data_IF_651214110918
#
_entry.id   IF_651214110918
#
_cell.length_a   1.000
_cell.length_b   1.000
_cell.length_c   1.000
_cell.angle_alpha   90.00
_cell.angle_beta   90.00
_cell.angle_gamma   90.00
#
_symmetry.space_group_name_H-M   'P 1'
#
loop_
_entity.id
_entity.type
_entity.pdbx_description
1 polymer ?
#
# COMPACT_ATOMS: atom_id res chain seq x y z
N UNK A 1 13.86 28.50 -5.70
CA UNK A 1 14.49 30.07 -7.16
C UNK A 1 13.79 30.82 -5.79
N UNK A 2 14.42 32.37 -5.80
CA UNK A 2 14.56 33.36 -5.27
C UNK A 2 13.29 34.33 -5.28
N UNK A 3 12.28 34.61 -4.40
CA UNK A 3 11.69 36.56 -4.75
C UNK A 3 12.52 37.78 -5.15
N UNK A 4 12.84 37.68 -6.66
CA UNK A 4 13.58 39.25 -6.83
C UNK A 4 12.72 39.43 -7.53
N UNK A 5 13.07 41.39 -6.94
CA UNK A 5 12.03 42.76 -7.72
C UNK A 5 12.13 42.42 -9.34
N UNK A 6 12.56 41.67 -9.58
CA UNK A 6 13.04 42.22 -11.54
C UNK A 6 12.15 40.35 -11.66
N UNK A 7 11.76 39.62 -11.07
CA UNK A 7 11.18 38.58 -10.92
C UNK A 7 9.44 39.18 -11.42
N UNK A 8 9.39 39.50 -9.70
CA UNK A 8 7.92 40.03 -9.87
C UNK A 8 7.86 41.55 -10.90
N UNK A 9 8.63 42.18 -11.58
CA UNK A 9 8.31 43.12 -12.40
C UNK A 9 8.37 42.36 -13.61
N UNK A 10 8.72 40.75 -14.20
CA UNK A 10 9.01 40.44 -15.52
C UNK A 10 7.46 40.14 -15.43
N UNK A 11 6.85 39.59 -14.02
CA UNK A 11 5.45 38.81 -13.92
C UNK A 11 4.25 39.78 -14.02
N UNK A 12 4.54 41.31 -14.14
CA UNK A 12 3.89 42.12 -14.29
C UNK A 12 2.87 42.44 -12.82
N UNK A 13 3.41 42.09 -11.69
CA UNK A 13 3.09 42.42 -10.33
C UNK A 13 2.49 43.71 -10.47
N UNK A 14 1.51 44.10 -9.79
CA UNK A 14 1.24 45.51 -9.41
C UNK A 14 2.60 46.03 -8.79
N UNK A 15 2.12 47.38 -8.37
CA UNK A 15 3.40 48.58 -7.83
C UNK A 15 2.74 47.94 -6.48
N UNK A 16 1.83 47.77 -5.63
CA UNK A 16 1.38 47.27 -4.62
C UNK A 16 1.99 45.84 -3.87
N UNK A 17 2.25 45.33 -4.55
CA UNK A 17 2.47 43.60 -4.33
C UNK A 17 4.47 43.89 -4.29
N UNK A 18 4.82 44.61 -5.22
CA UNK A 18 6.38 44.92 -5.12
C UNK A 18 6.61 45.86 -4.17
N UNK A 19 5.59 46.90 -3.54
CA UNK A 19 6.13 47.47 -2.32
C UNK A 19 5.83 46.71 -0.93
N UNK A 20 4.90 45.95 -1.33
CA UNK A 20 4.76 45.13 -0.16
C UNK A 20 6.01 43.80 0.27
N UNK A 21 6.25 43.50 -0.76
CA UNK A 21 7.84 42.69 -0.79
C UNK A 21 8.79 43.60 -0.34
N UNK A 22 8.89 44.63 -0.66
CA UNK A 22 10.13 45.58 -0.33
C UNK A 22 10.57 46.03 1.56
N UNK A 23 8.88 46.28 1.80
CA UNK A 23 8.28 46.51 3.39
C UNK A 23 8.63 44.82 4.11
N UNK A 24 8.51 44.43 3.81
CA UNK A 24 8.43 42.93 4.82
C UNK A 24 9.97 42.20 4.51
N UNK A 25 10.60 42.65 3.62
CA UNK A 25 12.23 42.28 3.26
C UNK A 25 12.14 41.21 2.79
N UNK A 26 11.03 40.52 2.23
CA UNK A 26 10.61 39.14 1.29
C UNK A 26 11.63 39.04 -0.05
N UNK A 27 11.95 40.03 -0.53
CA UNK A 27 13.40 40.04 -1.31
C UNK A 27 14.50 39.15 -1.18
N UNK A 28 14.98 37.65 -1.74
CA UNK A 28 15.48 36.67 -1.35
C UNK A 28 15.24 35.50 -0.78
N UNK A 29 14.23 35.57 -0.30
CA UNK A 29 13.72 34.20 0.44
C UNK A 29 13.43 33.50 -0.47
N UNK A 30 14.04 32.24 -0.36
CA UNK A 30 12.97 30.76 -1.26
C UNK A 30 11.24 30.87 -1.05
N UNK A 31 11.33 30.77 -2.32
CA UNK A 31 9.54 31.14 -3.05
C UNK A 31 8.86 29.97 -2.03
N UNK A 32 9.18 28.89 -1.42
CA UNK A 32 8.97 27.67 -0.97
C UNK A 32 8.41 28.09 0.83
N UNK A 33 8.98 29.13 1.08
CA UNK A 33 8.64 29.84 2.55
C UNK A 33 7.76 30.83 2.50
N UNK A 34 6.77 31.03 1.55
CA UNK A 34 6.05 32.37 1.14
C UNK A 34 4.74 31.61 0.67
N UNK A 35 3.94 30.90 2.25
CA UNK A 35 3.00 29.39 2.64
C UNK A 35 2.18 29.83 2.63
N UNK A 36 1.75 31.43 3.46
CA UNK A 36 0.82 32.61 3.91
C UNK A 36 1.55 33.77 4.33
N UNK A 37 0.98 34.88 3.65
CA UNK A 37 0.73 36.33 4.32
C UNK A 37 -0.53 36.39 4.77
N UNK A 38 -0.20 36.48 6.38
CA UNK A 38 -1.59 36.82 7.19
C UNK A 38 -1.93 38.70 6.78
N UNK A 39 -3.06 39.07 6.22
CA UNK A 39 -3.33 40.55 6.18
C UNK A 39 -4.23 40.77 4.66
N UNK A 40 -4.08 41.75 4.29
CA UNK A 40 -5.36 42.17 2.97
C UNK A 40 -4.28 42.21 1.97
N UNK A 41 -3.58 41.12 1.70
CA UNK A 41 -2.59 40.38 0.97
C UNK A 41 -3.01 38.91 -0.07
N UNK A 42 -3.92 38.34 0.58
CA UNK A 42 -4.67 37.20 0.05
C UNK A 42 -4.42 37.32 -1.89
N UNK A 43 -4.79 38.17 -2.08
CA UNK A 43 -4.85 38.63 -3.52
C UNK A 43 -3.19 38.27 -3.94
N UNK A 44 -1.95 39.03 -3.50
CA UNK A 44 -1.35 38.66 -4.23
C UNK A 44 -0.55 36.74 -3.36
N UNK A 45 -1.06 36.33 -2.84
CA UNK A 45 -0.88 35.13 -2.34
C UNK A 45 -1.02 34.10 -3.15
N UNK A 46 -2.93 34.85 -3.81
CA UNK A 46 -3.75 33.98 -4.82
C UNK A 46 -2.63 33.99 -6.40
N UNK A 47 -2.31 35.07 -6.47
CA UNK A 47 -1.04 35.50 -7.89
C UNK A 47 -0.25 34.74 -7.40
N UNK A 48 0.66 34.38 -6.56
CA UNK A 48 1.43 33.57 -6.37
C UNK A 48 1.35 32.08 -6.51
N UNK A 49 0.12 31.66 -6.03
CA UNK A 49 0.01 30.61 -6.72
C UNK A 49 -0.86 30.54 -8.33
N UNK A 50 -1.09 31.67 -8.72
CA UNK A 50 -1.87 31.48 -10.18
C UNK A 50 -1.27 31.26 -11.02
N UNK A 51 -1.94 30.30 -11.81
CA UNK A 51 -1.46 29.69 -13.56
C UNK A 51 -2.93 29.99 -14.18
N UNK A 52 -2.16 29.71 -15.60
CA UNK A 52 -2.79 30.03 -16.83
C UNK A 52 -2.90 29.10 -17.84
N UNK A 53 -3.77 29.00 -18.12
CA UNK A 53 -3.88 27.70 -19.11
C UNK A 53 -4.68 28.06 -21.00
N UNK A 54 -3.79 27.64 -21.73
CA UNK A 54 -4.21 27.55 -22.65
C UNK A 54 -4.99 26.49 -23.11
N UNK A 55 -6.01 26.09 -23.78
CA UNK A 55 -6.41 25.21 -24.03
C UNK A 55 -6.93 24.73 -25.64
N UNK A 56 -7.01 23.44 -26.13
CA UNK A 56 -6.94 23.26 -27.83
C UNK A 56 -9.37 23.19 -27.79
N UNK A 57 -9.37 22.63 -29.12
CA UNK A 57 -10.81 22.17 -29.09
C UNK A 57 -11.39 21.19 -28.67
N UNK A 58 -10.74 20.31 -27.66
CA UNK A 58 -11.37 19.28 -26.67
C UNK A 58 -10.88 19.48 -25.24
N UNK A 59 -10.43 20.78 -25.29
CA UNK A 59 -10.37 21.31 -23.69
C UNK A 59 -9.14 20.79 -22.93
N UNK A 60 -8.52 20.45 -23.72
CA UNK A 60 -6.48 19.89 -23.48
C UNK A 60 -6.18 21.02 -22.68
N UNK A 61 -5.04 20.94 -21.88
CA UNK A 61 -4.15 22.05 -21.63
C UNK A 61 -2.91 22.06 -22.45
N UNK A 62 -2.82 22.66 -23.60
CA UNK A 62 -1.72 23.06 -24.21
C UNK A 62 -0.86 23.94 -24.00
N UNK A 63 -1.02 24.42 -22.96
CA UNK A 63 -0.02 25.41 -22.46
C UNK A 63 -0.47 26.24 -20.54
N UNK A 64 0.54 25.51 -20.13
CA UNK A 64 0.26 25.96 -18.61
C UNK A 64 1.43 26.61 -18.03
N UNK A 65 0.86 28.19 -17.61
CA UNK A 65 1.96 29.44 -17.33
C UNK A 65 2.01 29.14 -16.16
N UNK A 66 2.77 29.28 -14.97
CA UNK A 66 2.98 30.33 -13.91
C UNK A 66 3.58 31.59 -13.88
N UNK A 67 2.91 32.05 -12.70
CA UNK A 67 3.13 33.17 -12.50
C UNK A 67 4.91 33.87 -12.60
N UNK A 68 5.40 32.79 -11.97
CA UNK A 68 7.17 33.13 -12.10
C UNK A 68 7.94 32.66 -13.61
N UNK A 69 6.96 32.93 -14.61
CA UNK A 69 7.66 32.83 -15.88
C UNK A 69 7.76 31.33 -16.28
N UNK A 70 7.77 30.40 -15.33
CA UNK A 70 7.97 28.70 -15.68
C UNK A 70 6.77 28.60 -16.65
N UNK A 71 6.82 27.68 -17.50
CA UNK A 71 5.57 27.41 -18.66
C UNK A 71 6.12 25.77 -18.97
N UNK A 72 4.98 25.24 -19.32
CA UNK A 72 5.14 23.94 -19.92
C UNK A 72 4.29 23.68 -21.11
N UNK A 73 4.59 23.56 -22.04
CA UNK A 73 3.55 23.04 -23.29
C UNK A 73 3.16 21.56 -23.74
N UNK A 74 2.61 21.51 -24.18
CA UNK A 74 1.65 20.35 -24.35
C UNK A 74 1.31 19.80 -25.55
N UNK A 75 1.46 18.73 -26.11
CA UNK A 75 0.77 18.43 -27.89
C UNK A 75 0.20 16.89 -27.26
N UNK A 76 -1.18 16.87 -27.80
CA UNK A 76 -2.07 15.52 -28.00
C UNK A 76 -2.32 15.52 -29.42
N UNK A 77 -2.58 14.05 -29.55
CA UNK A 77 -3.22 13.37 -30.50
C UNK A 77 -4.65 13.42 -30.57
N UNK A 78 -5.21 12.72 -31.83
CA UNK A 78 -6.80 12.96 -32.16
C UNK A 78 -7.03 12.14 -30.84
N UNK A 79 -6.47 11.40 -30.29
CA UNK A 79 -7.28 10.25 -29.26
C UNK A 79 -7.34 10.82 -27.83
N UNK A 80 -6.99 12.42 -27.31
CA UNK A 80 -6.34 12.83 -26.52
C UNK A 80 -4.82 12.51 -25.81
N UNK A 81 -4.40 11.13 -25.86
CA UNK A 81 -3.32 11.24 -26.05
C UNK A 81 -2.29 12.07 -26.13
N UNK A 82 -0.98 12.34 -24.58
CA UNK A 82 -0.42 13.26 -24.65
C UNK A 82 0.98 13.07 -25.44
N UNK A 83 1.46 13.72 -26.61
CA UNK A 83 2.29 13.33 -27.89
C UNK A 83 3.93 13.65 -27.45
N UNK A 84 3.87 14.98 -27.01
CA UNK A 84 4.71 15.92 -26.66
C UNK A 84 4.68 16.79 -25.47
N UNK A 85 5.92 17.23 -24.76
CA UNK A 85 6.14 17.76 -23.47
C UNK A 85 7.34 18.88 -23.48
N UNK A 86 6.60 19.86 -23.61
CA UNK A 86 8.30 21.11 -23.53
C UNK A 86 8.23 22.08 -22.25
N UNK A 87 9.09 22.26 -21.39
CA UNK A 87 9.08 23.10 -20.72
C UNK A 87 10.01 24.48 -20.69
N UNK A 88 10.32 25.36 -20.31
CA UNK A 88 10.96 27.05 -20.32
C UNK A 88 12.53 26.50 -20.07
N UNK A 89 13.05 25.02 -19.68
CA UNK A 89 14.15 24.59 -19.41
C UNK A 89 14.95 24.39 -20.53
N UNK A 90 14.28 24.02 -21.56
CA UNK A 90 14.42 23.41 -22.99
C UNK A 90 14.43 21.97 -22.80
N UNK A 91 13.96 21.03 -21.55
CA UNK A 91 13.84 19.63 -21.64
C UNK A 91 12.71 20.02 -22.04
N UNK A 92 12.05 18.67 -23.05
CA UNK A 92 11.08 18.14 -24.09
C UNK A 92 11.33 16.41 -23.83
N UNK A 93 10.12 15.96 -23.95
CA UNK A 93 10.01 14.39 -24.55
C UNK A 93 8.83 14.26 -25.51
N UNK A 94 8.91 13.90 -25.75
CA UNK A 94 7.76 12.75 -27.49
C UNK A 94 7.83 11.27 -27.09
N UNK A 95 6.20 11.33 -27.14
CA UNK A 95 5.53 10.09 -27.21
C UNK A 95 5.26 9.28 -28.48
N UNK A 96 4.83 8.25 -28.77
CA UNK A 96 4.48 7.74 -29.93
C UNK A 96 3.51 6.96 -29.22
N UNK A 97 2.21 6.35 -29.90
CA UNK A 97 1.26 5.28 -29.57
C UNK A 97 0.73 4.32 -30.90
N UNK A 98 0.29 2.99 -30.57
CA UNK A 98 -0.42 1.99 -31.48
C UNK A 98 -1.26 2.44 -31.70
N UNK A 99 -1.99 1.93 -32.62
CA UNK A 99 -3.82 2.17 -32.83
C UNK A 99 -4.81 1.53 -31.12
N UNK A 100 -3.99 0.96 -30.22
CA UNK A 100 -4.72 0.85 -29.32
C UNK A 100 -4.49 1.39 -27.78
N UNK A 101 -3.82 2.51 -28.03
CA UNK A 101 -3.15 3.23 -27.35
C UNK A 101 -2.12 3.14 -26.39
N UNK A 102 -1.56 1.89 -26.76
CA UNK A 102 0.02 1.64 -26.19
C UNK A 102 0.97 2.70 -26.30
N UNK A 103 1.60 2.92 -25.52
CA UNK A 103 3.07 3.61 -25.74
C UNK A 103 4.01 3.27 -26.46
N UNK A 104 4.59 3.22 -28.30
CA UNK A 104 5.41 2.10 -28.64
C UNK A 104 6.63 2.68 -28.20
N UNK A 105 7.27 4.59 -27.94
CA UNK A 105 8.24 5.04 -28.28
C UNK A 105 8.28 6.15 -27.31
N UNK A 106 9.04 6.03 -26.60
CA UNK A 106 9.79 8.02 -25.50
C UNK A 106 10.83 8.07 -26.68
N UNK A 107 11.35 9.71 -26.56
CA UNK A 107 12.29 10.19 -26.83
C UNK A 107 12.53 11.37 -25.89
N UNK A 108 13.68 11.92 -25.65
CA UNK A 108 13.86 12.93 -24.84
C UNK A 108 14.96 13.64 -25.24
N UNK A 109 14.55 15.32 -24.85
CA UNK A 109 15.84 16.37 -25.09
C UNK A 109 17.30 16.39 -24.64
N UNK A 110 17.48 14.95 -24.22
CA UNK A 110 18.97 14.54 -23.15
C UNK A 110 19.47 13.38 -24.36
N UNK A 111 18.38 12.95 -25.29
CA UNK A 111 19.08 11.86 -26.17
C UNK A 111 18.52 10.44 -25.41
N UNK A 112 17.82 10.14 -24.21
CA UNK A 112 17.15 9.19 -24.12
C UNK A 112 15.85 9.14 -24.97
N UNK A 113 16.18 7.87 -24.99
CA UNK A 113 14.96 6.65 -25.83
C UNK A 113 14.67 5.35 -25.51
N UNK A 114 13.54 4.76 -25.24
CA UNK A 114 12.56 3.86 -25.21
C UNK A 114 11.76 3.14 -25.92
N UNK A 115 11.76 1.92 -26.56
CA UNK A 115 11.10 1.64 -27.54
C UNK A 115 10.23 0.52 -26.80
N UNK A 116 8.47 0.20 -27.28
CA UNK A 116 7.83 -0.95 -26.20
C UNK A 116 7.33 -2.03 -27.76
N UNK A 117 7.07 -2.82 -27.45
CA UNK A 117 6.59 -3.97 -28.32
C UNK A 117 5.63 -4.48 -27.72
N UNK A 118 3.92 -4.88 -28.01
CA UNK A 118 3.13 -5.28 -27.48
C UNK A 118 2.39 -6.40 -28.28
N UNK A 119 2.15 -7.52 -27.68
CA UNK A 119 1.46 -8.84 -28.77
C UNK A 119 0.17 -8.51 -28.75
N UNK A 120 -1.07 -9.34 -29.59
CA UNK A 120 -1.88 -9.11 -30.12
C UNK A 120 -3.17 -8.86 -28.56
N UNK A 121 -2.35 -9.14 -27.35
CA UNK A 121 -3.22 -8.94 -25.83
C UNK A 121 -2.96 -7.93 -25.43
N UNK A 122 -2.07 -7.06 -25.95
CA UNK A 122 -1.58 -5.86 -25.40
C UNK A 122 -0.78 -6.14 -24.31
N UNK A 123 0.26 -7.33 -23.98
CA UNK A 123 0.94 -7.49 -23.26
C UNK A 123 2.27 -6.91 -23.84
N UNK A 124 3.27 -6.24 -22.79
CA UNK A 124 4.59 -5.84 -23.13
C UNK A 124 5.61 -7.30 -23.65
N UNK A 125 6.00 -7.10 -24.79
CA UNK A 125 6.72 -8.45 -25.12
C UNK A 125 8.37 -8.46 -25.36
N UNK A 126 8.65 -6.64 -25.61
CA UNK A 126 10.04 -6.38 -25.72
C UNK A 126 10.43 -4.88 -25.23
N UNK A 127 11.40 -4.29 -24.69
CA UNK A 127 11.76 -3.15 -24.43
C UNK A 127 12.91 -2.67 -24.57
N UNK A 128 13.35 -1.17 -25.26
CA UNK A 128 15.21 -1.40 -25.86
C UNK A 128 15.28 -0.19 -25.12
N UNK A 129 16.28 0.33 -24.58
CA UNK A 129 16.75 1.76 -24.37
C UNK A 129 17.81 2.54 -24.90
N UNK A 130 18.16 3.53 -25.18
CA UNK A 130 19.13 4.09 -25.78
C UNK A 130 20.62 3.78 -25.23
N UNK A 131 20.53 3.51 -24.21
CA UNK A 131 21.88 2.66 -23.29
C UNK A 131 22.43 1.33 -23.85
N UNK A 132 21.10 0.66 -24.62
CA UNK A 132 21.65 -0.60 -25.65
C UNK A 132 20.82 -1.46 -24.48
N UNK A 133 19.87 -1.15 -23.26
CA UNK A 133 19.70 -2.06 -22.30
C UNK A 133 18.17 -2.55 -23.01
N UNK A 134 17.92 -3.64 -23.16
CA UNK A 134 16.89 -4.89 -23.35
C UNK A 134 16.28 -5.43 -22.32
N UNK A 135 14.84 -5.67 -22.18
CA UNK A 135 14.18 -6.77 -22.11
C UNK A 135 13.36 -7.59 -22.50
N UNK A 136 13.01 -8.77 -22.60
CA UNK A 136 11.71 -9.54 -23.58
C UNK A 136 11.19 -10.36 -22.52
N UNK A 137 9.81 -10.45 -22.43
CA UNK A 137 8.99 -10.89 -21.89
C UNK A 137 8.07 -12.12 -23.20
N UNK A 138 7.43 -13.09 -22.41
CA UNK A 138 7.16 -14.15 -22.83
C UNK A 138 5.52 -14.92 -21.91
N UNK A 139 4.71 -15.01 -22.57
CA UNK A 139 3.30 -14.82 -22.01
C UNK A 139 2.91 -16.24 -22.58
N UNK A 140 1.90 -17.07 -22.12
CA UNK A 140 1.13 -18.27 -21.97
C UNK A 140 -0.06 -17.60 -22.54
N UNK A 141 -1.17 -18.13 -22.83
CA UNK A 141 -2.59 -18.16 -24.09
C UNK A 141 -3.64 -17.08 -23.08
N UNK A 142 -3.18 -17.44 -21.59
CA UNK A 142 -3.87 -16.93 -20.54
C UNK A 142 -3.19 -15.02 -19.88
N UNK A 143 -2.36 -14.80 -20.60
CA UNK A 143 -1.78 -14.23 -20.45
C UNK A 143 -0.40 -13.48 -19.28
N UNK A 144 -0.58 -15.11 -18.48
CA UNK A 144 0.84 -15.54 -17.57
C UNK A 144 1.94 -15.17 -18.16
N UNK A 145 3.16 -14.51 -17.41
CA UNK A 145 4.66 -14.27 -17.48
C UNK A 145 5.07 -15.36 -17.20
N UNK A 146 5.62 -16.11 -18.51
CA UNK A 146 6.78 -17.56 -18.53
C UNK A 146 7.95 -17.23 -18.71
N UNK A 147 8.16 -15.83 -19.24
CA UNK A 147 9.93 -15.72 -19.45
C UNK A 147 9.94 -14.08 -19.24
N UNK A 148 11.36 -13.57 -19.07
CA UNK A 148 11.69 -12.61 -18.81
C UNK A 148 13.13 -13.00 -19.15
N UNK A 149 13.58 -11.95 -20.14
CA UNK A 149 14.96 -12.03 -20.26
C UNK A 149 15.78 -10.59 -20.80
N UNK A 150 16.91 -10.74 -19.72
CA UNK A 150 17.44 -9.10 -19.74
C UNK A 150 18.79 -8.57 -20.35
N UNK A 151 18.92 -7.59 -20.80
CA UNK A 151 20.47 -7.34 -21.41
C UNK A 151 21.72 -7.70 -20.45
N UNK A 152 21.67 -7.64 -19.56
CA UNK A 152 22.80 -8.20 -18.69
C UNK A 152 22.79 -9.77 -18.33
N UNK A 153 22.43 -10.26 -19.23
CA UNK A 153 21.91 -12.20 -19.06
C UNK A 153 20.75 -12.19 -17.79
N UNK A 154 20.61 -11.62 -17.50
CA UNK A 154 19.64 -12.04 -16.29
C UNK A 154 18.21 -12.57 -16.66
N UNK A 155 17.89 -13.64 -16.15
CA UNK A 155 16.54 -14.03 -16.76
C UNK A 155 15.66 -14.71 -15.41
N UNK A 156 14.45 -15.21 -15.74
CA UNK A 156 13.51 -15.89 -14.63
C UNK A 156 12.60 -16.17 -15.66
N UNK A 157 12.14 -17.22 -15.53
CA UNK A 157 11.11 -18.40 -15.72
C UNK A 157 9.99 -18.46 -14.21
N UNK A 158 8.55 -18.51 -14.80
CA UNK A 158 7.49 -19.22 -14.25
C UNK A 158 6.99 -20.37 -14.84
N UNK A 159 6.06 -21.15 -14.12
CA UNK A 159 5.04 -22.07 -14.44
C UNK A 159 3.88 -21.98 -13.16
N UNK A 160 3.19 -22.14 -14.57
CA UNK A 160 1.73 -21.92 -13.87
C UNK A 160 0.94 -23.16 -14.00
N UNK A 161 -0.38 -23.53 -13.21
CA UNK A 161 -1.11 -24.37 -13.29
C UNK A 161 -2.82 -23.88 -13.96
N UNK A 162 -3.47 -24.97 -14.03
CA UNK A 162 -4.90 -24.45 -15.00
C UNK A 162 -5.87 -23.76 -14.23
N UNK A 163 -5.50 -22.97 -12.95
CA UNK A 163 -5.92 -22.09 -12.58
C UNK A 163 -4.95 -20.85 -12.30
N UNK A 164 -3.90 -20.66 -12.93
CA UNK A 164 -2.93 -19.45 -12.89
C UNK A 164 -2.56 -19.24 -11.62
N UNK A 165 -2.46 -20.14 -10.57
CA UNK A 165 -1.58 -20.40 -9.76
C UNK A 165 -0.01 -20.79 -10.07
N UNK A 166 1.21 -19.83 -9.67
CA UNK A 166 2.30 -20.00 -9.88
C UNK A 166 2.81 -21.15 -9.33
N UNK A 167 3.14 -22.25 -9.74
CA UNK A 167 4.05 -23.57 -9.32
C UNK A 167 5.11 -23.86 -9.43
N UNK A 168 5.90 -22.85 -9.91
CA UNK A 168 7.56 -22.80 -10.55
C UNK A 168 7.65 -21.57 -10.59
N UNK A 169 8.95 -21.08 -9.99
CA UNK A 169 9.93 -19.92 -10.46
C UNK A 169 11.43 -20.51 -10.66
N UNK A 170 12.08 -20.08 -11.58
CA UNK A 170 13.84 -20.45 -11.63
C UNK A 170 13.89 -18.52 -12.27
N UNK A 171 14.99 -18.46 -11.45
CA UNK A 171 16.40 -17.48 -12.25
C UNK A 171 17.65 -17.59 -12.66
N UNK A 172 18.06 -16.61 -13.25
CA UNK A 172 19.31 -16.84 -13.74
C UNK A 172 20.86 -16.93 -12.49
N UNK A 173 20.30 -16.71 -11.14
CA UNK A 173 21.14 -16.69 -10.23
C UNK A 173 21.29 -18.30 -9.86
N UNK A 174 20.49 -18.96 -10.14
CA UNK A 174 19.91 -20.62 -9.76
C UNK A 174 19.11 -20.90 -8.75
N UNK A 175 18.13 -19.92 -8.32
CA UNK A 175 17.05 -19.93 -7.16
C UNK A 175 16.00 -20.18 -8.05
N UNK A 176 15.57 -21.20 -7.13
CA UNK A 176 13.70 -21.52 -7.90
C UNK A 176 13.16 -21.69 -6.61
N UNK A 177 11.83 -21.98 -6.80
CA UNK A 177 10.92 -22.29 -5.74
C UNK A 177 9.66 -23.08 -6.66
N UNK A 178 9.27 -24.24 -5.91
CA UNK A 178 7.67 -24.90 -6.39
C UNK A 178 6.78 -24.10 -5.13
N UNK A 179 5.55 -24.20 -5.67
CA UNK A 179 4.41 -24.31 -4.59
C UNK A 179 3.12 -25.31 -5.44
N UNK A 180 2.71 -25.91 -4.45
CA UNK A 180 1.83 -27.03 -4.57
C UNK A 180 0.39 -26.37 -4.00
N UNK A 181 -0.85 -26.20 -4.66
CA UNK A 181 -1.97 -26.03 -4.23
C UNK A 181 -3.14 -26.67 -4.19
N UNK A 182 -4.04 -26.34 -2.98
CA UNK A 182 -5.31 -27.27 -3.06
C UNK A 182 -6.26 -26.96 -3.97
N UNK A 183 -7.22 -27.46 -3.88
CA UNK A 183 -8.64 -27.20 -5.27
C UNK A 183 -9.28 -25.60 -4.48
N UNK A 184 -9.07 -24.75 -3.32
CA UNK A 184 -9.31 -23.75 -3.09
C UNK A 184 -8.24 -22.59 -3.25
N UNK A 185 -7.35 -22.90 -3.83
CA UNK A 185 -6.37 -21.74 -3.93
C UNK A 185 -5.20 -21.50 -2.89
N UNK A 186 -4.75 -22.69 -1.56
CA UNK A 186 -4.24 -22.32 -1.08
C UNK A 186 -3.23 -23.08 -1.14
N UNK A 187 -1.76 -22.66 -0.69
CA UNK A 187 -0.63 -23.33 -0.78
C UNK A 187 -0.54 -24.37 0.39
N UNK A 188 -0.52 -25.46 -0.09
CA UNK A 188 -0.07 -26.71 0.73
C UNK A 188 0.97 -27.27 1.08
N UNK A 189 1.83 -27.12 -0.44
CA UNK A 189 3.03 -27.01 -0.32
C UNK A 189 3.95 -26.43 -0.96
N UNK A 190 5.48 -26.04 -0.36
CA UNK A 190 6.35 -25.28 -0.88
C UNK A 190 7.63 -25.59 -0.58
N UNK A 191 9.13 -25.96 -1.91
CA UNK A 191 10.06 -25.87 -1.54
C UNK A 191 10.86 -25.40 -2.54
N UNK A 192 11.92 -24.29 -1.80
CA UNK A 192 13.15 -23.73 -2.87
C UNK A 192 14.56 -24.40 -3.11
N UNK A 193 15.29 -23.25 -3.53
CA UNK A 193 16.83 -24.03 -3.88
C UNK A 193 17.53 -24.03 -2.46
N UNK A 194 17.14 -23.50 -1.74
CA UNK A 194 18.15 -23.73 -0.26
C UNK A 194 17.62 -25.01 -0.08
N UNK A 195 16.55 -25.67 -0.48
CA UNK A 195 16.48 -27.28 0.47
C UNK A 195 15.23 -26.92 1.74
N UNK A 196 14.81 -25.35 1.59
CA UNK A 196 13.70 -24.95 2.78
C UNK A 196 12.50 -25.70 1.91
N UNK A 197 11.63 -26.53 2.69
CA UNK A 197 10.37 -26.59 2.38
C UNK A 197 9.48 -26.42 3.64
N UNK A 198 8.01 -25.83 3.46
CA UNK A 198 7.02 -26.48 4.23
C UNK A 198 5.60 -26.58 3.89
N UNK A 199 4.93 -27.46 4.57
CA UNK A 199 3.52 -28.04 4.16
C UNK A 199 2.21 -27.34 5.19
N UNK A 200 1.43 -26.91 4.08
CA UNK A 200 0.18 -26.91 5.01
C UNK A 200 -1.09 -27.48 4.66
N UNK A 201 -1.62 -27.70 5.56
CA UNK A 201 -2.96 -28.44 6.05
C UNK A 201 -3.81 -27.08 5.99
N UNK A 202 -5.68 -27.48 5.48
CA UNK A 202 -6.60 -26.70 5.48
C UNK A 202 -7.70 -27.56 5.80
N UNK A 203 -8.91 -27.36 6.73
CA UNK A 203 -9.94 -27.93 6.40
C UNK A 203 -10.91 -27.54 5.24
N UNK A 204 -12.32 -27.95 5.52
CA UNK A 204 -13.40 -28.30 4.59
C UNK A 204 -13.65 -26.61 4.54
N UNK A 205 -13.38 -25.76 5.45
CA UNK A 205 -13.99 -24.35 5.73
C UNK A 205 -13.06 -23.56 5.57
N UNK A 206 -11.90 -23.83 4.50
CA UNK A 206 -10.52 -23.07 4.60
C UNK A 206 -9.62 -22.70 6.04
N UNK A 207 -9.89 -23.11 7.00
CA UNK A 207 -8.96 -23.41 8.16
C UNK A 207 -7.69 -23.34 7.77
N UNK A 208 -6.27 -22.75 8.41
CA UNK A 208 -5.15 -23.60 8.21
C UNK A 208 -4.90 -23.88 9.73
N UNK A 209 -5.17 -25.41 9.49
CA UNK A 209 -4.95 -26.35 10.62
C UNK A 209 -3.60 -27.02 11.01
N UNK A 210 -2.67 -27.01 9.96
CA UNK A 210 -1.77 -27.46 9.75
C UNK A 210 -0.29 -26.78 9.47
N UNK A 211 0.73 -26.87 10.21
CA UNK A 211 1.81 -26.74 9.64
C UNK A 211 3.18 -26.76 10.10
N UNK A 212 4.41 -27.66 8.98
CA UNK A 212 5.12 -28.31 9.18
C UNK A 212 6.22 -27.89 8.21
N UNK A 213 7.19 -27.60 8.77
CA UNK A 213 8.64 -27.47 8.07
C UNK A 213 9.98 -27.79 8.26
N UNK A 214 10.88 -27.86 6.76
CA UNK A 214 11.99 -28.80 7.03
C UNK A 214 13.24 -28.13 8.15
N UNK A 215 12.74 -27.58 9.58
CA UNK A 215 13.54 -26.96 10.43
C UNK A 215 12.66 -28.13 11.64
N UNK A 216 11.51 -28.85 11.11
CA UNK A 216 11.09 -29.28 12.04
C UNK A 216 10.05 -28.33 13.01
N UNK A 217 10.00 -27.14 12.76
CA UNK A 217 9.01 -26.49 13.06
C UNK A 217 7.84 -26.87 12.87
N UNK A 218 7.10 -26.85 13.70
CA UNK A 218 5.57 -27.37 12.98
C UNK A 218 4.04 -26.81 14.20
N UNK A 219 3.37 -26.53 14.23
CA UNK A 219 2.10 -26.29 14.76
C UNK A 219 0.56 -27.37 14.44
N UNK A 220 -0.34 -27.25 15.24
CA UNK A 220 -1.49 -27.65 14.90
C UNK A 220 -2.91 -26.52 15.14
N UNK A 221 -3.59 -26.12 14.93
CA UNK A 221 -4.94 -25.51 15.16
C UNK A 221 -5.71 -26.58 15.13
N UNK A 222 -6.92 -26.00 16.05
CA UNK A 222 -8.47 -27.08 16.19
C UNK A 222 -9.41 -26.33 16.36
N UNK A 223 -10.23 -25.83 15.30
CA UNK A 223 -11.70 -25.03 15.29
C UNK A 223 -13.06 -25.71 16.17
N UNK A 224 -13.96 -24.96 16.20
CA UNK A 224 -15.08 -25.62 16.75
C UNK A 224 -16.20 -25.75 15.45
N UNK A 225 -17.15 -25.73 15.60
CA UNK A 225 -18.14 -25.59 14.20
C UNK A 225 -18.43 -24.15 14.14
N UNK A 226 -18.35 -23.18 14.92
CA UNK A 226 -18.57 -21.77 14.39
C UNK A 226 -17.18 -20.84 14.08
N UNK A 227 -16.10 -21.71 13.68
CA UNK A 227 -14.69 -21.11 13.28
C UNK A 227 -14.19 -20.48 14.36
N UNK A 228 -14.30 -20.65 15.50
CA UNK A 228 -13.40 -19.85 16.60
C UNK A 228 -12.62 -21.20 16.34
N UNK A 229 -10.88 -20.92 17.00
CA UNK A 229 -9.86 -21.45 17.67
C UNK A 229 -10.20 -22.23 18.85
N UNK A 230 -10.04 -23.23 19.25
CA UNK A 230 -10.23 -24.36 19.84
C UNK A 230 -9.13 -24.57 21.06
N UNK A 231 -8.31 -25.04 20.00
CA UNK A 231 -6.75 -25.72 20.52
C UNK A 231 -5.85 -25.28 19.71
N UNK A 232 -4.68 -24.87 19.97
CA UNK A 232 -3.10 -24.33 19.30
C UNK A 232 -2.06 -25.54 20.36
N UNK A 233 -1.66 -26.19 19.50
CA UNK A 233 -0.23 -27.12 19.56
C UNK A 233 0.80 -27.13 18.50
N UNK A 234 2.32 -26.37 19.80
CA UNK A 234 3.70 -26.06 18.84
C UNK A 234 4.12 -27.25 18.77
N UNK A 235 5.60 -27.60 18.27
CA UNK A 235 6.61 -28.75 18.18
C UNK A 235 7.18 -28.96 19.35
N UNK A 236 6.62 -28.15 20.30
CA UNK A 236 7.31 -28.32 21.36
C UNK A 236 6.18 -29.16 22.69
N UNK A 237 5.34 -29.41 21.75
CA UNK A 237 4.11 -29.92 22.84
C UNK A 237 3.53 -29.08 23.71
N UNK A 238 3.80 -27.68 23.87
CA UNK A 238 3.53 -26.73 24.48
C UNK A 238 1.76 -26.27 23.50
N UNK A 239 0.43 -25.89 24.45
CA UNK A 239 -0.40 -25.72 23.75
C UNK A 239 -1.40 -24.92 24.39
N UNK A 240 -2.26 -24.31 24.17
CA UNK A 240 -3.59 -23.58 24.30
C UNK A 240 -5.01 -24.15 23.72
N UNK A 241 -5.76 -23.88 24.92
CA UNK A 241 -7.17 -24.41 24.92
C UNK A 241 -8.37 -23.21 24.91
N UNK A 242 -9.36 -22.56 24.42
CA UNK A 242 -10.31 -21.54 24.48
C UNK A 242 -11.14 -22.69 24.26
N UNK A 243 -12.62 -21.75 25.26
CA UNK A 243 -13.96 -21.98 24.54
C UNK A 243 -14.44 -20.74 24.47
N UNK A 244 -15.63 -20.86 23.95
CA UNK A 244 -16.51 -19.76 23.55
C UNK A 244 -17.71 -19.76 24.17
N UNK A 245 -18.61 -19.13 23.80
CA UNK A 245 -20.02 -18.34 24.09
C UNK A 245 -20.52 -18.53 23.03
N UNK A 246 -21.88 -18.32 22.83
CA UNK A 246 -22.84 -18.47 21.79
C UNK A 246 -22.53 -17.41 20.77
N UNK A 247 -21.62 -15.89 20.73
CA UNK A 247 -21.29 -14.91 20.95
C UNK A 247 -20.18 -14.50 19.99
N UNK A 248 -19.22 -15.51 20.24
CA UNK A 248 -17.81 -15.89 19.98
C UNK A 248 -16.89 -15.17 21.51
N UNK A 249 -17.68 -14.95 22.43
CA UNK A 249 -16.64 -14.22 23.24
C UNK A 249 -15.87 -16.13 23.74
N UNK A 250 -14.94 -15.54 24.70
CA UNK A 250 -13.54 -16.65 25.10
C UNK A 250 -13.89 -16.69 26.64
N UNK A 251 -14.69 -17.78 27.29
CA UNK A 251 -15.23 -17.95 28.62
C UNK A 251 -14.33 -18.72 29.34
N UNK A 252 -13.51 -19.18 28.58
CA UNK A 252 -12.34 -20.25 29.65
C UNK A 252 -11.21 -20.13 28.76
N UNK A 253 -9.78 -20.29 28.98
CA UNK A 253 -8.66 -20.53 28.48
C UNK A 253 -7.79 -21.49 29.63
N UNK A 254 -6.78 -22.26 28.67
CA UNK A 254 -5.84 -22.94 29.81
C UNK A 254 -4.35 -23.14 28.71
N UNK A 255 -3.57 -23.18 29.37
CA UNK A 255 -2.39 -24.24 28.77
C UNK A 255 -1.31 -25.42 28.82
N UNK A 256 -0.13 -25.57 28.48
CA UNK A 256 0.59 -26.94 29.11
C UNK A 256 1.36 -26.70 30.45
N UNK A 257 1.07 -25.22 30.37
CA UNK A 257 2.17 -24.83 32.07
C UNK A 257 1.19 -25.09 33.06
N UNK A 258 0.22 -24.98 33.16
CA UNK A 258 -1.05 -25.18 34.13
C UNK A 258 -1.66 -24.02 34.08
N UNK A 259 -1.19 -23.09 33.45
CA UNK A 259 -2.39 -21.58 33.43
C UNK A 259 -3.98 -21.94 32.93
N UNK A 260 -4.58 -21.40 33.72
CA UNK A 260 -5.91 -21.16 33.18
C UNK A 260 -6.86 -19.76 33.90
N UNK A 261 -7.85 -19.70 32.93
CA UNK A 261 -8.43 -18.22 33.42
C UNK A 261 -10.07 -18.58 33.28
N UNK A 262 -10.47 -18.00 33.59
CA UNK A 262 -12.42 -17.92 33.43
C UNK A 262 -12.49 -17.08 33.20
N UNK A 263 -13.81 -16.78 32.38
CA UNK A 263 -14.67 -15.06 32.07
C UNK A 263 -16.19 -14.94 31.74
N UNK A 264 -17.13 -14.47 32.72
CA UNK A 264 -18.37 -14.50 32.25
C UNK A 264 -18.54 -12.94 31.58
N UNK A 265 -19.63 -12.55 31.03
CA UNK A 265 -19.80 -11.36 30.01
C UNK A 265 -21.53 -11.47 30.22
N UNK A 266 -21.42 -9.83 30.69
CA UNK A 266 -22.94 -9.63 30.24
C UNK A 266 -23.47 -9.13 28.71
N UNK A 267 -24.78 -8.93 29.12
CA UNK A 267 -25.62 -9.03 27.41
C UNK A 267 -25.28 -7.80 26.05
N UNK A 268 -23.98 -6.82 27.01
CA UNK A 268 -23.70 -6.15 26.92
C UNK A 268 -21.90 -6.04 26.04
N UNK A 269 -21.53 -7.71 26.49
CA UNK A 269 -20.02 -8.30 26.22
C UNK A 269 -19.47 -7.31 27.23
N UNK A 270 -19.72 -7.28 28.36
CA UNK A 270 -18.82 -6.82 29.37
C UNK A 270 -18.07 -7.57 30.36
N UNK A 271 -17.42 -7.73 30.72
CA UNK A 271 -16.76 -9.01 31.74
C UNK A 271 -17.44 -8.39 32.95
N UNK A 272 -18.23 -9.46 33.47
CA UNK A 272 -18.63 -9.62 35.05
C UNK A 272 -18.27 -10.78 35.94
N UNK A 273 -17.33 -11.08 35.39
CA UNK A 273 -16.96 -12.24 36.57
C UNK A 273 -15.63 -12.44 35.71
N UNK A 274 -14.42 -12.92 36.35
CA UNK A 274 -13.27 -12.73 35.96
C UNK A 274 -12.58 -14.11 37.07
N UNK A 275 -11.69 -15.09 36.76
CA UNK A 275 -11.09 -16.24 37.92
C UNK A 275 -9.66 -16.48 36.84
N UNK A 276 -8.54 -16.83 37.65
CA UNK A 276 -7.38 -17.46 37.17
C UNK A 276 -6.49 -18.30 38.02
N UNK A 277 -5.35 -18.82 37.74
CA UNK A 277 -4.46 -20.06 38.47
C UNK A 277 -3.34 -18.88 38.44
N UNK A 278 -2.95 -17.84 38.43
CA UNK A 278 -2.19 -16.87 38.93
C UNK A 278 -2.12 -16.38 40.49
N UNK A 279 -3.09 -16.97 41.02
CA UNK A 279 -3.24 -16.40 42.78
C UNK A 279 -3.99 -15.64 43.15
N UNK A 280 -5.42 -15.58 42.50
CA UNK A 280 -6.37 -15.28 43.02
C UNK A 280 -7.48 -16.12 43.23
N UNK A 281 -7.30 -16.66 44.09
CA UNK A 281 -8.14 -18.03 44.59
C UNK A 281 -9.84 -17.76 44.44
N UNK A 282 -9.91 -16.23 44.43
CA UNK A 282 -11.09 -15.90 44.53
C UNK A 282 -11.86 -15.09 43.39
N UNK A 283 -12.55 -15.52 42.14
CA UNK A 283 -13.68 -14.62 41.25
C UNK A 283 -13.65 -13.66 41.30
N UNK A 284 -12.94 -12.36 40.63
CA UNK A 284 -13.10 -11.01 40.49
C UNK A 284 -14.64 -10.85 40.07
N UNK A 285 -15.46 -9.96 40.95
CA UNK A 285 -16.75 -9.44 40.17
C UNK A 285 -16.46 -7.76 40.18
N UNK A 286 -16.87 -7.60 38.49
CA UNK A 286 -17.23 -6.42 37.52
C UNK A 286 -17.94 -6.21 37.80
N UNK A 287 -18.69 -5.01 37.75
CA UNK A 287 -19.97 -4.54 37.33
C UNK A 287 -19.66 -3.13 36.48
N UNK A 288 -20.41 -2.40 35.83
CA UNK A 288 -20.48 -1.59 34.81
C UNK A 288 -22.03 -1.19 34.86
N UNK A 289 -21.62 0.35 34.50
CA UNK A 289 -22.90 1.28 34.33
C UNK A 289 -23.92 1.04 32.55
N UNK A 290 -24.86 1.18 32.64
CA UNK A 290 -25.70 1.05 31.37
C UNK A 290 -25.01 1.87 30.10
N UNK A 291 -24.04 2.27 30.46
CA UNK A 291 -23.36 3.26 28.93
C UNK A 291 -21.88 2.19 29.28
N UNK A 292 -21.28 0.76 29.20
CA UNK A 292 -20.23 0.27 29.61
C UNK A 292 -19.28 0.94 30.29
N UNK A 293 -19.57 2.07 31.04
CA UNK A 293 -18.39 2.46 32.13
C UNK A 293 -17.93 1.57 33.25
N UNK A 294 -17.05 1.51 33.51
CA UNK A 294 -17.01 0.51 34.78
C UNK A 294 -17.32 1.18 36.17
N UNK A 295 -17.62 0.50 36.89
CA UNK A 295 -18.67 0.97 37.97
C UNK A 295 -17.86 0.42 39.62
N UNK A 296 -17.54 -0.41 39.48
CA UNK A 296 -17.18 -1.70 40.44
C UNK A 296 -16.11 -2.26 39.80
N UNK A 297 -14.73 -2.51 40.15
CA UNK A 297 -13.79 -3.80 40.85
C UNK A 297 -13.47 -4.51 42.17
N UNK A 298 -14.03 -5.90 42.38
CA UNK A 298 -13.15 -6.33 43.61
C UNK A 298 -13.92 -5.47 45.21
N UNK A 299 -14.73 -5.06 45.19
CA UNK A 299 -15.50 -3.76 46.17
C UNK A 299 -14.65 -2.58 45.99
N UNK A 300 -14.14 -2.60 45.05
CA UNK A 300 -13.82 -1.35 44.93
C UNK A 300 -14.65 -0.26 43.70
N UNK A 301 -15.13 0.81 44.69
CA UNK A 301 -16.34 1.66 43.45
C UNK A 301 -15.50 2.36 42.79
N UNK A 302 -15.68 2.89 41.62
CA UNK A 302 -14.83 3.58 40.62
C UNK A 302 -15.38 5.48 40.52
N UNK A 303 -15.28 6.02 40.60
CA UNK A 303 -16.25 7.24 40.57
C UNK A 303 -16.82 7.68 39.03
N UNK A 304 -18.08 8.01 38.63
CA UNK A 304 -17.97 8.18 37.25
C UNK A 304 -17.60 10.09 37.25
N UNK A 305 -16.31 10.15 36.35
CA UNK A 305 -16.11 11.31 36.23
C UNK A 305 -17.36 11.97 34.77
N UNK A 306 -17.69 12.10 34.87
CA UNK A 306 -18.79 13.12 33.27
C UNK A 306 -17.79 14.48 33.70
N UNK A 307 -17.29 14.77 32.74
CA UNK A 307 -16.51 15.96 32.94
C UNK A 307 -17.78 16.75 32.52
N UNK A 308 -18.36 17.97 33.11
CA UNK A 308 -19.11 18.97 32.55
C UNK A 308 -18.80 19.72 32.19
N UNK A 309 -19.05 20.00 30.65
CA UNK A 309 -18.95 20.74 29.96
C UNK A 309 -19.50 22.38 30.77
N UNK A 310 -18.26 22.85 31.06
CA UNK A 310 -18.12 24.01 31.57
C UNK A 310 -18.50 24.72 30.05
N UNK A 311 -19.20 26.02 30.12
CA UNK A 311 -19.92 26.85 29.09
C UNK A 311 -18.57 27.70 28.59
#
# INVERSE_FOLDING_TARGET
MLLTKQLLERANACEGSILFCEKHKLFGLPLSLLTEVKGDHSGFVKWLKSRTFDVDEQQNQIKISWWNGQWIIKQFDERDNQIREEDNTGFWWTKQYDENNNEIRLDNSNGFWITHLYDENQNLIRCDNSFGEWQTKQYDERNNLIRSDRHNGNWFTNQYDDRNNKIRFDNSYGNWFTNQYDDQNNIIGFTNYDGFWYINQFDDRNNHISYEDSTHYCWTKYYDENNNKMRFEDSDQNWHEYHYDERHNIISFRDSDGAWWTQQYDDCDNVIKYESSCGLVEPHIIEYWPNSQLKKYDSLEIPLYIPTQSQ
#
